data_IF_829079882591
#
_entry.id   IF_829079882591
#
_cell.length_a   1.000
_cell.length_b   1.000
_cell.length_c   1.000
_cell.angle_alpha   90.00
_cell.angle_beta   90.00
_cell.angle_gamma   90.00
#
_symmetry.space_group_name_H-M   'P 1'
#
loop_
_entity.id
_entity.type
_entity.pdbx_description
1 polymer ?
#
# COMPACT_ATOMS: atom_id res chain seq x y z
N UNK A 1 -8.53 28.94 -2.69
CA UNK A 1 -9.00 28.02 -2.30
C UNK A 1 -8.12 27.30 -1.68
N UNK A 2 -8.92 26.97 0.05
CA UNK A 2 -7.76 26.50 0.72
C UNK A 2 -8.34 24.84 1.03
N UNK A 3 -7.21 24.16 0.53
CA UNK A 3 -7.50 22.93 0.42
C UNK A 3 -7.21 22.14 1.91
N UNK A 4 -7.90 21.69 2.67
CA UNK A 4 -7.62 21.06 4.29
C UNK A 4 -7.42 19.44 3.85
N UNK A 5 -6.13 19.37 3.10
CA UNK A 5 -5.43 17.96 2.93
C UNK A 5 -3.84 18.31 3.11
N UNK A 6 -3.42 16.75 2.58
CA UNK A 6 -2.04 17.02 2.52
C UNK A 6 -1.71 17.37 1.11
N UNK A 7 -0.40 18.26 1.51
CA UNK A 7 0.22 18.84 0.69
C UNK A 7 1.89 18.85 0.36
N UNK A 8 2.44 18.21 -0.54
CA UNK A 8 3.35 17.42 -0.15
C UNK A 8 4.26 18.01 -1.89
N UNK A 9 5.44 18.32 -1.69
CA UNK A 9 6.71 18.66 -2.79
C UNK A 9 7.35 17.70 -2.82
N UNK A 10 7.78 16.78 -4.00
CA UNK A 10 8.84 15.93 -3.60
C UNK A 10 9.86 16.60 -5.24
N UNK A 11 11.08 16.56 -4.27
CA UNK A 11 12.27 16.45 -5.24
C UNK A 11 12.88 15.28 -6.03
N UNK A 12 12.76 14.60 -6.92
CA UNK A 12 13.36 13.79 -7.60
C UNK A 12 15.19 13.99 -8.04
N UNK A 13 15.43 12.96 -7.93
CA UNK A 13 17.18 13.46 -8.44
C UNK A 13 17.37 12.56 -9.20
N UNK A 14 17.00 12.93 -10.64
CA UNK A 14 17.49 12.22 -12.16
C UNK A 14 18.39 11.75 -12.30
N UNK A 15 19.41 12.30 -11.78
CA UNK A 15 20.70 12.13 -12.26
C UNK A 15 21.80 11.09 -11.48
N UNK A 16 20.41 10.06 -10.37
CA UNK A 16 20.99 9.24 -9.45
C UNK A 16 19.84 7.87 -9.82
N UNK A 17 18.70 7.91 -10.93
CA UNK A 17 18.16 6.80 -11.76
C UNK A 17 19.31 5.98 -12.58
N UNK A 18 19.15 4.95 -11.93
CA UNK A 18 20.11 3.89 -12.73
C UNK A 18 19.49 3.03 -14.18
N UNK A 19 19.64 3.94 -15.05
CA UNK A 19 19.12 3.44 -16.62
C UNK A 19 18.59 2.06 -16.52
N UNK A 20 19.30 1.26 -16.44
CA UNK A 20 19.04 -0.37 -16.56
C UNK A 20 17.93 -1.05 -15.38
N UNK A 21 17.77 -0.52 -14.50
CA UNK A 21 16.08 -0.82 -13.31
C UNK A 21 15.25 0.09 -13.49
N UNK A 22 15.51 1.40 -13.49
CA UNK A 22 14.16 2.55 -14.14
C UNK A 22 13.94 3.04 -15.40
N UNK A 23 12.54 1.81 -15.82
CA UNK A 23 11.75 2.10 -16.91
C UNK A 23 11.32 3.45 -17.33
N UNK A 24 10.81 4.16 -15.86
CA UNK A 24 10.28 5.39 -15.60
C UNK A 24 10.33 6.38 -14.96
N UNK A 25 10.18 7.89 -15.16
CA UNK A 25 11.05 8.67 -14.22
C UNK A 25 9.21 9.32 -13.38
N UNK A 26 9.75 9.02 -12.04
CA UNK A 26 8.92 9.17 -11.43
C UNK A 26 8.28 9.10 -10.04
N UNK A 27 7.01 9.01 -9.62
CA UNK A 27 7.18 8.49 -7.54
C UNK A 27 5.89 7.96 -8.07
N UNK A 28 5.86 6.46 -7.19
CA UNK A 28 5.04 5.50 -6.45
C UNK A 28 4.32 5.86 -5.47
N UNK A 29 2.91 6.94 -5.90
CA UNK A 29 1.90 6.61 -4.40
C UNK A 29 0.94 5.92 -4.23
N UNK A 30 1.41 5.26 -3.09
CA UNK A 30 0.31 4.43 -2.06
C UNK A 30 -0.82 5.05 -1.12
N UNK A 31 -1.68 4.43 -1.07
CA UNK A 31 -2.80 5.20 -0.25
C UNK A 31 -3.25 3.62 0.62
N UNK A 32 -2.57 3.69 2.15
CA UNK A 32 -2.91 2.05 2.62
C UNK A 32 -4.07 2.54 4.27
N UNK A 33 -4.28 1.60 4.53
CA UNK A 33 -5.03 2.11 6.27
C UNK A 33 -3.60 1.91 7.13
N UNK A 34 -3.60 2.55 8.45
CA UNK A 34 -2.40 2.56 9.16
C UNK A 34 -1.88 1.20 9.51
N UNK A 35 -2.78 0.48 9.79
CA UNK A 35 -2.65 -1.33 10.05
C UNK A 35 -2.07 -2.03 8.92
N UNK A 36 -2.61 -1.54 7.72
CA UNK A 36 -2.19 -2.16 6.71
C UNK A 36 -0.56 -2.24 6.26
N UNK A 37 0.25 -3.30 5.71
CA UNK A 37 1.02 -3.59 4.48
C UNK A 37 0.86 -2.38 3.76
N UNK A 38 2.13 -1.40 3.31
CA UNK A 38 2.36 -0.81 2.57
C UNK A 38 2.91 -1.68 1.24
N UNK A 39 2.14 -2.45 0.46
CA UNK A 39 2.57 -3.36 -0.63
C UNK A 39 2.74 -2.85 -2.16
N UNK A 40 3.57 -2.28 -2.43
CA UNK A 40 4.12 -1.30 -3.64
C UNK A 40 4.08 -1.69 -5.06
N UNK A 41 3.92 -3.04 -4.80
CA UNK A 41 4.11 -3.87 -6.50
C UNK A 41 2.50 -3.26 -7.33
N UNK A 42 1.11 -3.86 -7.04
CA UNK A 42 0.27 -3.53 -7.75
C UNK A 42 -0.42 -2.10 -7.63
N UNK A 43 -0.78 -2.07 -6.73
CA UNK A 43 -1.56 -0.72 -6.64
C UNK A 43 -1.12 0.82 -6.40
N UNK A 44 -0.18 0.68 -7.20
CA UNK A 44 0.55 2.42 -7.17
C UNK A 44 -0.17 3.09 -7.88
N UNK A 45 -0.51 4.69 -7.76
CA UNK A 45 -0.67 5.24 -8.86
C UNK A 45 0.62 6.14 -9.21
N UNK A 46 1.44 6.24 -10.40
CA UNK A 46 2.41 6.67 -10.90
C UNK A 46 2.17 8.52 -11.49
N UNK A 47 3.28 9.06 -10.49
CA UNK A 47 2.74 10.21 -10.60
C UNK A 47 3.98 11.03 -11.34
N UNK A 48 3.78 11.57 -12.55
CA UNK A 48 4.81 12.53 -13.35
C UNK A 48 5.47 13.58 -12.57
N UNK A 49 6.58 13.62 -13.01
CA UNK A 49 7.09 14.87 -12.52
C UNK A 49 7.23 16.09 -12.97
N UNK A 50 7.57 17.04 -12.26
CA UNK A 50 7.01 18.24 -13.18
C UNK A 50 5.33 19.26 -12.77
N UNK A 51 4.70 18.56 -12.62
CA UNK A 51 3.23 18.37 -12.69
C UNK A 51 2.82 18.65 -11.03
N UNK A 52 1.49 19.50 -10.68
CA UNK A 52 1.25 19.47 -9.59
C UNK A 52 -0.43 18.54 -9.66
N UNK A 53 -0.20 17.36 -8.79
CA UNK A 53 -1.20 16.52 -9.16
C UNK A 53 -2.09 16.26 -7.71
N UNK A 54 -3.39 16.80 -8.11
CA UNK A 54 -4.36 16.76 -6.90
C UNK A 54 -4.88 15.59 -7.36
N UNK A 55 -4.53 14.75 -5.72
CA UNK A 55 -5.33 13.34 -5.56
C UNK A 55 -6.97 13.58 -4.65
N UNK A 56 -7.64 13.08 -5.59
CA UNK A 56 -8.83 12.82 -4.65
C UNK A 56 -9.45 11.24 -4.02
N UNK A 57 -9.67 10.79 -2.88
CA UNK A 57 -9.41 9.36 -2.85
C UNK A 57 -10.93 9.03 -1.99
N UNK A 58 -11.69 7.77 -2.08
CA UNK A 58 -13.08 8.15 -1.73
C UNK A 58 -12.80 6.46 -0.91
N UNK A 59 -12.50 6.10 0.44
CA UNK A 59 -12.25 5.48 1.35
C UNK A 59 -13.72 4.19 0.90
N UNK A 60 -13.15 3.25 0.61
CA UNK A 60 -14.05 2.31 0.31
C UNK A 60 -14.07 0.58 1.22
N UNK A 61 -14.93 0.25 2.59
CA UNK A 61 -14.93 -0.81 3.24
C UNK A 61 -15.61 -2.34 2.41
N UNK A 62 -14.96 -3.29 2.45
CA UNK A 62 -16.02 -4.74 2.24
C UNK A 62 -15.22 -5.12 3.32
N UNK A 63 -16.68 -5.73 3.57
CA UNK A 63 -17.11 -6.59 4.46
C UNK A 63 -17.31 -8.36 4.26
N UNK A 64 -16.53 -9.11 4.62
CA UNK A 64 -16.69 -10.34 4.09
C UNK A 64 -17.68 -11.24 5.32
N UNK A 65 -18.25 -12.12 4.78
CA UNK A 65 -18.65 -13.35 5.85
C UNK A 65 -17.85 -14.55 6.15
N UNK A 66 -18.12 -14.75 7.49
CA UNK A 66 -16.80 -15.81 7.89
C UNK A 66 -17.63 -17.12 7.33
N UNK A 67 -16.45 -18.39 7.26
CA UNK A 67 -16.59 -19.32 7.20
C UNK A 67 -18.03 -19.63 7.59
N UNK A 68 -18.88 -20.79 7.27
CA UNK A 68 -18.73 -21.37 5.59
C UNK A 68 -18.79 -20.76 4.51
N UNK A 69 -19.16 -19.20 4.87
CA UNK A 69 -20.39 -18.27 3.47
C UNK A 69 -19.07 -17.78 2.97
N UNK A 70 -17.80 -17.47 3.16
CA UNK A 70 -16.56 -17.11 2.74
C UNK A 70 -15.26 -17.86 2.87
N UNK A 71 -14.53 -18.10 1.91
CA UNK A 71 -12.92 -18.16 2.01
C UNK A 71 -12.04 -16.95 2.43
N UNK A 72 -12.66 -16.20 2.08
CA UNK A 72 -12.23 -14.76 1.80
C UNK A 72 -11.45 -14.46 3.37
N UNK A 73 -10.44 -13.72 3.53
CA UNK A 73 -9.44 -12.98 4.76
C UNK A 73 -8.77 -11.90 4.14
N UNK A 74 -8.46 -11.05 4.62
CA UNK A 74 -7.45 -9.90 5.38
C UNK A 74 -6.17 -10.32 6.08
N UNK A 75 -6.65 -11.38 7.01
CA UNK A 75 -5.73 -11.30 7.79
C UNK A 75 -4.56 -12.51 7.39
N UNK A 76 -3.04 -11.92 7.63
CA UNK A 76 -1.95 -12.16 7.37
C UNK A 76 -1.46 -13.54 8.27
N UNK A 77 -1.25 -14.40 6.73
CA UNK A 77 -0.97 -16.05 7.15
C UNK A 77 0.00 -15.97 8.62
N UNK A 78 0.20 -17.02 8.74
CA UNK A 78 1.09 -17.06 9.96
C UNK A 78 2.82 -17.01 10.10
N UNK A 79 3.74 -17.65 8.81
CA UNK A 79 4.59 -17.19 8.48
C UNK A 79 5.16 -15.85 8.25
N UNK A 80 4.22 -15.29 7.25
CA UNK A 80 4.45 -13.58 7.70
C UNK A 80 4.46 -12.97 8.40
N UNK A 81 3.61 -12.83 9.69
CA UNK A 81 3.37 -12.53 10.54
C UNK A 81 4.43 -12.95 11.79
N UNK A 82 5.23 -14.10 11.37
CA UNK A 82 6.27 -14.12 12.35
C UNK A 82 7.81 -13.62 11.88
N UNK A 83 7.62 -13.03 10.30
CA UNK A 83 8.62 -12.15 9.96
C UNK A 83 8.95 -10.86 10.15
N UNK A 84 7.09 -10.32 10.62
CA UNK A 84 6.86 -9.05 11.29
C UNK A 84 7.71 -8.96 12.82
N UNK A 85 7.24 -10.25 13.31
CA UNK A 85 7.78 -9.77 14.50
C UNK A 85 9.22 -10.29 14.73
N UNK A 86 9.61 -11.05 13.74
CA UNK A 86 11.32 -10.53 13.97
C UNK A 86 12.68 -9.86 13.66
N UNK A 87 11.97 -9.84 12.16
CA UNK A 87 12.48 -8.65 11.46
C UNK A 87 12.42 -6.93 11.52
N UNK A 88 10.78 -6.85 11.81
CA UNK A 88 10.47 -5.12 11.78
C UNK A 88 9.82 -4.46 13.08
N UNK A 89 8.90 -5.18 13.84
CA UNK A 89 8.67 -4.50 15.41
C UNK A 89 7.38 -5.54 16.11
N UNK A 90 7.49 -6.29 16.84
CA UNK A 90 6.85 -6.99 17.27
C UNK A 90 5.07 -6.56 18.05
N UNK A 91 5.46 -5.38 17.93
CA UNK A 91 4.11 -4.46 17.81
C UNK A 91 3.54 -4.45 17.31
N UNK A 92 3.67 -4.36 16.04
CA UNK A 92 3.05 -4.41 14.71
C UNK A 92 2.46 -5.38 14.14
N UNK A 93 3.00 -6.60 14.40
CA UNK A 93 2.81 -7.59 14.17
C UNK A 93 1.62 -8.61 14.20
N UNK A 94 1.00 -8.02 15.45
CA UNK A 94 -0.50 -8.51 15.65
C UNK A 94 -1.18 -7.43 15.03
N UNK A 95 -0.75 -6.25 14.18
CA UNK A 95 -2.04 -5.52 13.71
C UNK A 95 -2.15 -5.84 11.93
N UNK A 96 -1.07 -6.34 11.41
CA UNK A 96 -0.59 -6.42 10.41
C UNK A 96 -1.90 -7.20 9.52
N UNK A 97 -2.90 -6.35 8.60
CA UNK A 97 -3.48 -6.98 7.58
C UNK A 97 -2.88 -6.46 6.45
N UNK A 98 -3.57 -7.27 4.99
CA UNK A 98 -3.42 -7.57 3.97
C UNK A 98 -4.64 -6.24 3.09
N UNK A 99 -3.59 -5.42 2.87
CA UNK A 99 -4.68 -4.28 1.85
C UNK A 99 -6.32 -4.62 1.41
N UNK A 100 -6.01 -5.86 1.04
CA UNK A 100 -7.00 -6.25 -0.04
C UNK A 100 -7.35 -8.24 0.39
N UNK A 101 -8.60 -8.36 0.69
CA UNK A 101 -8.88 -9.69 1.00
C UNK A 101 -8.33 -10.63 -0.30
N UNK A 102 -7.86 -11.86 0.85
CA UNK A 102 -7.61 -12.90 -0.32
C UNK A 102 -8.52 -13.72 -0.48
N UNK A 103 -8.79 -14.57 -1.22
CA UNK A 103 -9.81 -15.44 -1.36
C UNK A 103 -9.65 -16.62 -2.03
N UNK A 104 -9.94 -17.91 -1.05
CA UNK A 104 -8.98 -18.89 -1.62
C UNK A 104 -9.60 -19.71 -2.54
N UNK A 105 -9.31 -20.28 -3.60
CA UNK A 105 -10.54 -21.35 -4.79
C UNK A 105 -10.38 -22.56 -3.85
N UNK A 106 -11.42 -23.13 -4.30
CA UNK A 106 -11.53 -24.10 -3.56
C UNK A 106 -11.52 -25.61 -4.70
#
# INVERSE_FOLDING_TARGET
MMYEGLSITFYIPRHLSFPSTTFEDGLALFLHDNDELAFMVKNSIRLRPGLAHIITYRKSETIFLPKPYTNCTTAVGRNLRHIYEVIFDPHLALQVAYSEALCYEL
#
